data_IF_701785524779
#
_entry.id   IF_701785524779
#
_cell.length_a   1.000
_cell.length_b   1.000
_cell.length_c   1.000
_cell.angle_alpha   90.00
_cell.angle_beta   90.00
_cell.angle_gamma   90.00
#
_symmetry.space_group_name_H-M   'P 1'
#
loop_
_entity.id
_entity.type
_entity.pdbx_description
1 polymer ?
#
# COMPACT_ATOMS: atom_id res chain seq x y z
N UNK A 1 -31.08 27.02 -5.69
CA UNK A 1 -29.66 27.20 -5.03
C UNK A 1 -29.59 27.17 -3.54
N UNK A 2 -29.21 25.65 -3.43
CA UNK A 2 -29.11 25.51 -1.72
C UNK A 2 -28.00 25.86 -1.03
N UNK A 3 -27.94 26.62 -0.94
CA UNK A 3 -26.48 27.31 -0.19
C UNK A 3 -26.61 26.91 1.09
N UNK A 4 -27.45 26.63 1.95
CA UNK A 4 -27.34 25.76 2.99
C UNK A 4 -26.93 24.19 2.97
N UNK A 5 -27.26 23.58 2.00
CA UNK A 5 -26.81 21.89 2.16
C UNK A 5 -25.28 22.07 1.66
N UNK A 6 -24.91 22.76 0.74
CA UNK A 6 -23.36 22.94 -0.14
C UNK A 6 -22.83 23.12 0.99
N UNK A 7 -23.01 24.16 2.02
CA UNK A 7 -22.22 24.59 3.33
C UNK A 7 -21.80 23.15 4.12
N UNK A 8 -23.01 22.55 4.43
CA UNK A 8 -23.09 21.36 5.61
C UNK A 8 -22.43 20.48 4.54
N UNK A 9 -22.06 20.28 3.36
CA UNK A 9 -21.18 19.22 2.39
C UNK A 9 -20.05 19.55 2.45
N UNK A 10 -19.54 21.28 2.57
CA UNK A 10 -18.40 21.06 2.51
C UNK A 10 -17.40 20.99 3.62
N UNK A 11 -18.44 21.51 5.20
CA UNK A 11 -18.06 21.24 6.01
C UNK A 11 -17.47 19.18 6.57
N UNK A 12 -18.57 18.96 6.22
CA UNK A 12 -18.76 16.90 6.23
C UNK A 12 -17.32 16.52 5.66
N UNK A 13 -17.14 17.05 3.68
CA UNK A 13 -16.65 16.57 2.88
C UNK A 13 -14.65 17.19 3.63
N UNK A 14 -14.90 18.08 4.40
CA UNK A 14 -13.16 18.80 5.15
C UNK A 14 -13.36 17.49 5.93
N UNK A 15 -14.21 17.20 7.11
CA UNK A 15 -13.69 16.53 8.01
C UNK A 15 -13.49 14.96 7.39
N UNK A 16 -14.10 14.59 6.53
CA UNK A 16 -13.77 13.10 5.62
C UNK A 16 -12.76 13.43 5.00
N UNK A 17 -12.29 14.24 4.58
CA UNK A 17 -10.83 14.46 3.67
C UNK A 17 -9.66 14.40 4.88
N UNK A 18 -9.64 15.43 5.87
CA UNK A 18 -8.84 16.05 7.25
C UNK A 18 -8.52 14.21 7.93
N UNK A 19 -9.48 13.43 8.23
CA UNK A 19 -9.39 12.36 8.67
C UNK A 19 -8.87 11.20 8.33
N UNK A 20 -9.51 11.39 6.51
CA UNK A 20 -8.18 10.24 5.50
C UNK A 20 -6.74 10.41 5.34
N UNK A 21 -6.64 12.21 5.54
CA UNK A 21 -4.84 12.01 5.41
C UNK A 21 -4.37 11.81 6.39
N UNK A 22 -4.86 11.55 8.02
CA UNK A 22 -3.90 11.12 9.00
C UNK A 22 -4.32 9.56 8.66
N UNK A 23 -5.31 8.71 8.30
CA UNK A 23 -5.30 7.69 8.40
C UNK A 23 -4.00 7.03 7.16
N UNK A 24 -4.08 7.41 5.96
CA UNK A 24 -3.63 7.55 4.99
C UNK A 24 -1.84 7.53 5.75
N UNK A 25 -1.32 8.87 6.44
CA UNK A 25 -0.11 9.13 7.37
C UNK A 25 -0.13 7.51 7.99
N UNK A 26 -0.49 7.62 8.99
CA UNK A 26 -0.89 6.15 9.65
C UNK A 26 -0.57 4.72 8.89
N UNK A 27 -1.21 4.34 7.41
CA UNK A 27 -0.48 3.83 7.20
C UNK A 27 0.91 3.47 6.55
N UNK A 28 1.20 4.41 5.93
CA UNK A 28 2.84 4.61 5.88
C UNK A 28 3.91 4.23 6.84
N UNK A 29 3.20 5.02 7.89
CA UNK A 29 4.00 4.59 8.94
C UNK A 29 4.22 3.27 9.74
N UNK A 30 2.57 2.61 9.64
CA UNK A 30 2.55 0.75 10.04
C UNK A 30 3.26 0.62 8.52
N UNK A 31 3.20 0.91 7.63
CA UNK A 31 4.67 -0.21 6.82
C UNK A 31 5.67 0.28 6.80
N UNK A 32 5.94 1.54 7.37
CA UNK A 32 7.44 1.74 7.89
C UNK A 32 8.36 1.26 8.67
N UNK A 33 7.38 1.08 10.02
CA UNK A 33 7.94 0.34 11.21
C UNK A 33 7.82 -1.14 10.69
N UNK A 34 7.08 -2.04 10.13
CA UNK A 34 6.88 -3.26 9.79
C UNK A 34 8.37 -3.53 9.04
N UNK A 35 8.61 -2.51 7.56
CA UNK A 35 9.58 -2.59 7.29
C UNK A 35 10.81 -2.80 8.55
N UNK A 36 11.25 -1.89 9.30
CA UNK A 36 12.07 -1.63 9.92
C UNK A 36 12.60 -2.65 11.15
N UNK A 37 11.21 -3.10 11.49
CA UNK A 37 11.03 -4.37 12.38
C UNK A 37 11.70 -5.51 11.56
N UNK A 38 11.46 -6.14 10.50
CA UNK A 38 12.02 -7.04 9.44
C UNK A 38 13.53 -6.63 9.13
N UNK A 39 13.78 -5.83 9.25
CA UNK A 39 15.17 -5.21 8.91
C UNK A 39 15.71 -5.44 10.22
N UNK A 40 15.61 -4.88 11.32
CA UNK A 40 16.18 -5.44 12.70
C UNK A 40 16.15 -7.09 13.29
N UNK A 41 15.23 -7.75 12.89
CA UNK A 41 15.16 -9.14 13.06
C UNK A 41 15.72 -9.42 12.12
N UNK A 42 15.98 -9.46 11.07
CA UNK A 42 17.11 -10.21 9.91
C UNK A 42 19.03 -9.66 10.48
N UNK A 43 19.06 -8.24 10.96
CA UNK A 43 20.49 -8.34 11.78
C UNK A 43 20.49 -8.74 12.89
N UNK A 44 19.80 -9.54 13.22
CA UNK A 44 19.68 -9.98 14.89
C UNK A 44 19.81 -11.81 14.35
N UNK A 45 19.63 -12.21 13.61
CA UNK A 45 19.79 -13.35 12.80
C UNK A 45 20.71 -13.80 12.57
N UNK A 46 21.34 -12.60 11.55
CA UNK A 46 22.65 -12.96 10.73
C UNK A 46 23.53 -12.52 12.06
N UNK A 47 23.26 -11.83 13.26
CA UNK A 47 24.39 -11.96 14.42
C UNK A 47 25.01 -12.97 14.80
N UNK A 48 23.57 -13.81 15.11
CA UNK A 48 23.92 -15.01 15.61
C UNK A 48 24.37 -16.38 14.54
N UNK A 49 23.96 -16.12 13.26
CA UNK A 49 24.84 -16.97 12.73
C UNK A 49 26.39 -16.27 12.41
N UNK A 50 26.49 -15.50 12.57
CA UNK A 50 27.99 -14.95 12.91
C UNK A 50 28.88 -15.63 13.92
N UNK A 51 28.13 -15.48 15.07
CA UNK A 51 28.33 -16.28 16.46
C UNK A 51 28.47 -17.35 16.63
N UNK A 52 27.74 -18.19 16.02
CA UNK A 52 27.83 -20.13 15.84
C UNK A 52 28.71 -20.44 14.79
N UNK A 53 29.25 -19.12 14.10
CA UNK A 53 30.24 -19.62 12.94
C UNK A 53 31.73 -19.17 13.83
N UNK A 54 31.64 -18.47 15.23
CA UNK A 54 32.63 -17.88 15.44
C UNK A 54 32.91 -18.98 16.68
N UNK A 55 32.13 -19.45 17.33
CA UNK A 55 32.21 -20.90 18.22
C UNK A 55 33.05 -22.03 17.50
N UNK A 56 32.21 -22.44 16.65
CA UNK A 56 32.45 -23.48 15.53
C UNK A 56 34.23 -23.25 15.29
N UNK A 57 34.28 -22.03 14.73
CA UNK A 57 36.36 -21.74 14.49
C UNK A 57 36.93 -21.93 15.72
N UNK A 58 36.70 -21.31 17.10
CA UNK A 58 37.68 -21.23 18.32
C UNK A 58 37.24 -22.48 18.22
N UNK A 59 36.03 -23.59 18.63
CA UNK A 59 36.81 -24.80 19.15
C UNK A 59 37.63 -25.70 18.01
N UNK A 60 38.27 -25.75 16.78
CA UNK A 60 39.09 -25.99 15.68
C UNK A 60 40.78 -25.40 15.71
N UNK A 61 40.74 -23.92 16.32
CA UNK A 61 41.73 -23.49 16.59
C UNK A 61 41.86 -23.03 17.40
N UNK A 62 42.67 -23.85 19.07
CA UNK A 62 43.11 -23.05 19.79
C UNK A 62 44.51 -22.30 19.89
N UNK A 63 44.75 -22.10 18.67
CA UNK A 63 46.15 -21.49 18.45
C UNK A 63 46.27 -19.59 18.29
N UNK A 64 45.78 -18.62 18.24
CA UNK A 64 45.37 -17.86 17.70
C UNK A 64 44.21 -17.02 18.80
N UNK A 65 43.97 -16.40 19.77
CA UNK A 65 43.41 -15.34 20.31
C UNK A 65 42.37 -14.01 19.87
N UNK A 66 43.37 -13.64 18.66
CA UNK A 66 42.89 -12.46 18.00
C UNK A 66 41.67 -12.70 17.38
N UNK A 67 41.43 -13.23 16.33
CA UNK A 67 40.34 -13.67 15.54
C UNK A 67 38.88 -13.79 16.46
N UNK A 68 38.78 -14.76 17.71
CA UNK A 68 37.54 -14.89 18.15
C UNK A 68 37.18 -13.31 18.98
N UNK A 69 38.17 -12.65 19.19
CA UNK A 69 37.58 -11.19 19.75
C UNK A 69 37.17 -10.54 18.84
N UNK A 70 37.33 -10.25 17.45
CA UNK A 70 36.94 -9.78 16.45
C UNK A 70 35.74 -9.74 16.06
N UNK A 71 35.28 -11.04 15.90
CA UNK A 71 34.20 -11.65 15.61
C UNK A 71 33.30 -11.30 16.97
N UNK A 72 33.73 -11.55 17.88
CA UNK A 72 32.95 -11.04 19.50
C UNK A 72 32.60 -9.00 19.25
N UNK A 73 33.55 -8.72 19.24
CA UNK A 73 32.81 -7.48 19.14
C UNK A 73 32.13 -7.05 17.52
N UNK A 74 32.33 -7.90 16.54
CA UNK A 74 31.39 -7.60 15.42
C UNK A 74 29.85 -7.92 15.80
N UNK A 75 29.95 -8.98 16.52
CA UNK A 75 28.68 -9.69 17.21
C UNK A 75 27.81 -8.77 17.69
N UNK A 76 28.06 -8.02 18.97
CA UNK A 76 28.13 -7.02 19.43
C UNK A 76 27.64 -5.83 18.92
N UNK A 77 28.44 -5.58 18.00
CA UNK A 77 27.95 -4.39 16.97
C UNK A 77 26.64 -4.40 16.26
N UNK A 78 26.24 -5.59 15.64
CA UNK A 78 25.41 -6.80 14.80
C UNK A 78 24.01 -6.40 16.20
N UNK A 79 24.04 -6.52 17.16
CA UNK A 79 23.26 -6.66 18.48
C UNK A 79 22.67 -5.44 19.03
N UNK A 80 23.86 -4.72 18.68
CA UNK A 80 23.28 -2.96 18.93
C UNK A 80 22.43 -2.64 18.19
N UNK A 81 22.81 -2.72 16.63
CA UNK A 81 21.98 -2.26 15.35
C UNK A 81 21.09 -3.11 15.64
N UNK A 82 20.58 -4.16 16.00
CA UNK A 82 19.29 -4.26 15.95
C UNK A 82 18.15 -3.48 17.04
N UNK A 83 19.09 -3.46 18.51
CA UNK A 83 18.38 -2.82 19.30
C UNK A 83 18.03 -1.48 18.96
N UNK A 84 18.68 -0.72 18.23
CA UNK A 84 18.54 0.59 17.09
C UNK A 84 17.30 0.71 16.48
N UNK A 85 17.14 -0.24 16.14
CA UNK A 85 16.12 -0.96 14.55
C UNK A 85 15.11 -0.88 15.24
N UNK A 86 14.95 -1.65 16.34
CA UNK A 86 13.82 -1.99 17.19
C UNK A 86 13.55 -0.97 18.03
N UNK A 87 13.95 -0.15 18.55
CA UNK A 87 13.59 1.31 19.23
C UNK A 87 13.02 2.04 18.40
N UNK A 88 13.53 2.23 17.38
CA UNK A 88 13.35 2.92 15.81
C UNK A 88 11.98 2.54 15.15
N UNK A 89 11.83 1.56 15.29
CA UNK A 89 10.39 0.61 14.74
C UNK A 89 9.21 0.80 15.95
N UNK A 90 9.41 1.02 17.17
CA UNK A 90 8.53 1.34 18.29
C UNK A 90 7.99 2.74 17.93
N UNK A 91 8.94 3.57 18.01
CA UNK A 91 8.51 5.17 18.60
C UNK A 91 7.86 5.51 17.30
N UNK A 92 8.40 4.83 15.35
CA UNK A 92 7.03 4.71 14.28
C UNK A 92 5.72 4.39 14.37
N UNK A 93 5.54 3.25 15.02
CA UNK A 93 4.62 2.84 15.86
C UNK A 93 3.61 3.45 16.37
N UNK A 94 4.10 4.42 17.78
CA UNK A 94 3.95 5.32 18.47
C UNK A 94 3.25 6.42 17.75
N UNK A 95 4.11 6.90 17.04
CA UNK A 95 3.69 8.09 16.24
C UNK A 95 2.90 7.69 15.20
N UNK A 96 2.45 6.30 14.47
CA UNK A 96 1.14 6.15 13.55
C UNK A 96 -0.26 5.89 14.28
N UNK A 97 0.31 5.33 16.09
CA UNK A 97 -1.04 4.97 16.64
C UNK A 97 -1.39 6.79 17.13
N UNK A 98 -0.76 7.27 17.51
CA UNK A 98 -1.23 8.97 17.37
C UNK A 98 -2.13 9.46 16.29
N UNK A 99 -1.46 9.30 15.13
CA UNK A 99 -1.79 9.60 13.56
C UNK A 99 -3.58 9.02 13.43
N UNK A 100 -3.49 7.64 14.31
CA UNK A 100 -5.16 6.85 13.93
C UNK A 100 -5.85 7.68 15.26
N UNK A 101 -5.27 7.95 16.40
CA UNK A 101 -6.07 8.82 17.29
C UNK A 101 -6.60 10.29 16.67
N UNK A 102 -5.51 11.26 16.48
CA UNK A 102 -5.86 11.92 15.34
C UNK A 102 -7.01 11.98 14.51
N UNK A 103 -7.13 10.99 13.92
CA UNK A 103 -7.87 10.47 12.57
C UNK A 103 -8.97 10.56 13.42
N UNK A 104 -9.48 9.54 14.55
CA UNK A 104 -10.88 9.50 15.26
C UNK A 104 -11.67 10.37 15.72
N UNK A 105 -10.45 11.03 16.41
CA UNK A 105 -10.78 12.34 17.04
C UNK A 105 -11.75 13.49 16.19
N UNK A 106 -10.91 13.69 15.10
CA UNK A 106 -11.68 14.45 13.92
C UNK A 106 -13.30 13.70 13.22
N UNK A 107 -13.33 12.47 12.79
CA UNK A 107 -14.22 12.25 12.97
C UNK A 107 -15.34 12.01 13.91
N UNK A 108 -14.98 11.58 15.31
CA UNK A 108 -15.76 11.91 16.41
C UNK A 108 -16.69 13.29 16.97
N UNK A 109 -15.63 14.48 16.72
CA UNK A 109 -15.95 15.90 16.74
C UNK A 109 -16.94 16.45 15.68
N UNK A 110 -16.51 15.61 14.37
CA UNK A 110 -17.06 16.02 13.20
C UNK A 110 -18.54 15.21 12.92
N UNK A 111 -19.12 14.33 14.35
CA UNK A 111 -19.93 13.43 13.69
C UNK A 111 -21.24 14.17 13.39
N UNK A 112 -22.06 15.42 13.64
CA UNK A 112 -22.82 16.16 13.70
C UNK A 112 -22.51 16.43 12.32
N UNK A 113 -21.90 16.85 11.44
CA UNK A 113 -21.53 17.73 10.29
C UNK A 113 -21.59 16.42 9.42
N UNK A 114 -21.00 15.15 9.49
CA UNK A 114 -21.12 13.96 8.98
C UNK A 114 -22.72 13.63 8.80
N UNK A 115 -23.43 13.85 9.75
CA UNK A 115 -24.99 13.66 9.72
C UNK A 115 -25.55 13.47 8.12
N UNK A 116 -25.11 14.39 7.70
CA UNK A 116 -25.68 14.90 6.64
C UNK A 116 -25.27 13.71 5.25
N UNK A 117 -24.53 12.65 5.22
CA UNK A 117 -23.89 11.99 4.07
C UNK A 117 -24.03 11.02 5.01
N UNK A 118 -25.09 9.84 4.20
CA UNK A 118 -24.92 8.10 4.46
C UNK A 118 -24.03 7.51 4.98
N UNK A 119 -23.79 6.67 6.05
CA UNK A 119 -22.29 6.12 5.87
C UNK A 119 -21.21 5.55 5.27
N UNK A 120 -22.38 4.81 4.51
CA UNK A 120 -21.95 4.35 3.24
C UNK A 120 -21.63 4.91 1.83
N UNK A 121 -21.47 6.50 2.24
CA UNK A 121 -21.00 6.98 1.47
C UNK A 121 -20.01 8.51 2.31
N UNK A 122 -19.49 8.10 3.57
CA UNK A 122 -18.55 8.62 3.89
C UNK A 122 -17.22 8.14 3.97
N UNK A 123 -16.37 8.59 2.39
CA UNK A 123 -15.32 8.45 2.00
C UNK A 123 -14.75 9.58 1.41
N UNK A 124 -13.31 9.27 0.82
CA UNK A 124 -13.38 11.03 0.18
C UNK A 124 -13.66 10.98 -0.75
N UNK A 125 -13.79 10.05 -2.16
CA UNK A 125 -14.04 9.45 -3.64
C UNK A 125 -15.49 9.94 -3.44
N UNK A 126 -16.62 9.29 -2.63
CA UNK A 126 -17.96 9.90 -2.93
C UNK A 126 -18.43 11.35 -2.36
N UNK A 127 -17.80 11.49 -0.79
CA UNK A 127 -17.88 13.01 -0.46
C UNK A 127 -17.59 14.16 -1.69
N UNK A 128 -16.46 13.76 -2.14
CA UNK A 128 -15.86 14.65 -2.94
C UNK A 128 -16.95 14.79 -4.07
N UNK A 129 -17.39 13.60 -4.59
CA UNK A 129 -18.67 13.57 -5.92
C UNK A 129 -20.07 14.43 -5.76
N UNK A 130 -20.45 14.22 -4.85
CA UNK A 130 -21.65 14.14 -3.80
C UNK A 130 -21.40 16.20 -4.07
N UNK A 131 -20.58 16.20 -3.58
CA UNK A 131 -20.03 17.88 -3.24
C UNK A 131 -19.95 18.83 -4.27
N UNK A 132 -19.47 17.99 -5.59
CA UNK A 132 -19.47 18.47 -6.76
C UNK A 132 -20.67 18.45 -7.58
N UNK A 133 -21.45 17.78 -7.42
CA UNK A 133 -22.82 17.77 -8.02
C UNK A 133 -23.55 18.81 -7.72
N UNK A 134 -23.85 19.19 -5.97
CA UNK A 134 -24.22 19.95 -5.82
C UNK A 134 -23.24 21.19 -6.04
N UNK A 135 -22.70 21.72 -5.69
CA UNK A 135 -21.49 23.12 -6.71
C UNK A 135 -21.89 23.34 -7.71
N UNK A 136 -22.41 22.12 -9.15
CA UNK A 136 -22.47 22.48 -9.90
C UNK A 136 -23.70 22.70 -9.91
N UNK A 137 -24.67 22.58 -9.49
CA UNK A 137 -26.25 22.65 -9.84
C UNK A 137 -26.64 21.90 -10.63
N UNK A 138 -25.60 20.77 -10.62
CA UNK A 138 -26.20 18.97 -11.78
C UNK A 138 -27.45 18.16 -10.29
N UNK A 139 -27.32 18.65 -9.14
CA UNK A 139 -28.19 18.10 -8.18
C UNK A 139 -28.52 19.02 -7.41
N UNK A 140 -30.30 19.17 -7.00
CA UNK A 140 -30.95 20.30 -5.84
C UNK A 140 -30.80 19.88 -4.97
N UNK A 141 -31.25 18.56 -4.58
CA UNK A 141 -31.23 17.43 -3.33
C UNK A 141 -30.03 16.63 -3.61
N UNK A 142 -30.14 16.38 -1.70
CA UNK A 142 -28.80 15.19 -1.47
C UNK A 142 -29.19 13.85 -2.35
N UNK A 143 -30.68 13.39 -2.20
CA UNK A 143 -30.86 12.60 -2.82
C UNK A 143 -30.01 12.18 -4.17
N UNK A 144 -30.31 13.04 -4.97
CA UNK A 144 -30.01 13.23 -6.49
C UNK A 144 -28.82 13.15 -6.94
N UNK A 145 -27.80 13.68 -5.97
CA UNK A 145 -26.70 13.49 -5.49
C UNK A 145 -25.93 12.40 -5.54
N UNK A 146 -26.52 11.77 -4.51
CA UNK A 146 -26.79 10.18 -4.40
C UNK A 146 -26.34 9.26 -5.67
N UNK A 147 -27.61 9.73 -6.01
CA UNK A 147 -28.33 8.80 -7.50
C UNK A 147 -27.05 8.62 -8.53
N UNK A 148 -26.81 10.76 -8.66
CA UNK A 148 -25.93 10.31 -9.58
C UNK A 148 -24.68 10.12 -9.45
N UNK A 149 -24.00 9.65 -8.18
CA UNK A 149 -22.72 9.17 -7.55
C UNK A 149 -23.18 8.13 -7.21
N UNK A 150 -24.01 6.75 -7.55
CA UNK A 150 -24.00 5.28 -7.86
C UNK A 150 -24.23 5.26 -8.92
N UNK A 151 -24.71 6.33 -10.13
CA UNK A 151 -24.41 5.78 -11.45
C UNK A 151 -23.18 5.90 -11.77
N UNK A 152 -22.54 7.12 -11.63
CA UNK A 152 -20.82 7.27 -11.69
C UNK A 152 -20.44 5.79 -11.12
N UNK A 153 -20.40 5.54 -9.97
CA UNK A 153 -20.05 4.31 -9.48
C UNK A 153 -20.43 3.05 -10.51
N UNK A 154 -21.43 3.21 -11.05
CA UNK A 154 -21.43 1.70 -12.01
C UNK A 154 -21.05 2.40 -13.35
N UNK A 155 -20.78 3.10 -13.94
CA UNK A 155 -19.49 3.63 -14.93
C UNK A 155 -18.51 3.89 -14.95
N UNK A 156 -17.69 3.92 -13.78
CA UNK A 156 -16.14 3.55 -13.32
C UNK A 156 -15.88 1.57 -13.30
N UNK A 157 -16.90 1.25 -12.87
CA UNK A 157 -17.12 -0.15 -12.79
C UNK A 157 -16.55 -0.71 -14.23
N UNK A 158 -17.79 -0.24 -14.89
CA UNK A 158 -17.83 -1.23 -16.45
C UNK A 158 -16.17 -0.34 -17.14
N UNK A 159 -16.09 1.01 -17.22
CA UNK A 159 -14.86 1.09 -17.68
C UNK A 159 -13.61 0.60 -17.17
N UNK A 160 -13.56 -0.01 -16.05
CA UNK A 160 -12.41 -0.84 -15.52
C UNK A 160 -12.79 -2.01 -16.16
N UNK A 161 -13.82 -2.76 -16.27
CA UNK A 161 -13.88 -3.98 -16.90
C UNK A 161 -13.34 -4.14 -18.36
N UNK A 162 -13.92 -2.77 -18.84
CA UNK A 162 -13.41 -3.03 -20.53
C UNK A 162 -12.09 -2.50 -20.73
N UNK A 163 -11.65 -1.90 -19.92
CA UNK A 163 -9.86 -1.54 -19.69
C UNK A 163 -9.36 -2.94 -19.32
N UNK A 164 -9.85 -3.92 -18.36
CA UNK A 164 -8.98 -5.23 -17.95
C UNK A 164 -9.19 -6.12 -19.32
N UNK A 165 -10.75 -6.37 -19.91
CA UNK A 165 -11.02 -7.25 -21.29
C UNK A 165 -9.80 -6.67 -22.25
N UNK A 166 -9.61 -5.15 -22.70
CA UNK A 166 -8.69 -5.08 -23.75
C UNK A 166 -7.37 -5.29 -23.61
N UNK A 167 -6.93 -5.07 -22.69
CA UNK A 167 -5.41 -5.32 -21.84
C UNK A 167 -5.55 -6.93 -21.87
N UNK A 168 -6.54 -7.70 -21.61
CA UNK A 168 -6.18 -9.40 -21.73
C UNK A 168 -6.52 -9.82 -23.93
N UNK A 169 -7.46 -9.05 -24.37
CA UNK A 169 -6.96 -9.10 -25.63
C UNK A 169 -6.11 -8.69 -26.21
N UNK A 170 -5.07 -7.78 -25.73
CA UNK A 170 -3.97 -7.15 -26.37
C UNK A 170 -2.67 -8.32 -25.93
N UNK A 171 -3.00 -8.80 -24.74
CA UNK A 171 -2.12 -10.10 -24.40
C UNK A 171 -2.36 -11.24 -25.28
N UNK A 172 -3.31 -11.47 -25.89
CA UNK A 172 -3.87 -12.63 -25.98
C UNK A 172 -3.25 -12.22 -27.67
N UNK A 173 -3.70 -11.16 -28.47
CA UNK A 173 -3.07 -11.32 -29.70
C UNK A 173 -1.74 -11.06 -29.69
N UNK A 174 -1.05 -10.49 -28.16
CA UNK A 174 0.72 -10.68 -28.40
C UNK A 174 0.53 -12.36 -28.76
N UNK A 175 0.63 -13.11 -28.23
CA UNK A 175 1.06 -14.10 -28.02
C UNK A 175 0.46 -14.98 -28.96
N UNK A 176 -0.75 -14.89 -29.63
CA UNK A 176 -1.07 -15.34 -31.12
C UNK A 176 0.21 -15.18 -31.95
N UNK A 177 0.70 -13.90 -31.91
CA UNK A 177 1.22 -13.41 -32.86
C UNK A 177 2.85 -14.48 -32.92
N UNK A 178 2.92 -14.43 -31.28
CA UNK A 178 4.15 -15.00 -30.82
C UNK A 178 4.44 -16.53 -31.33
N UNK A 179 2.96 -17.45 -31.60
CA UNK A 179 2.91 -18.66 -31.69
C UNK A 179 2.92 -18.12 -33.43
N UNK A 180 2.46 -17.81 -33.75
CA UNK A 180 2.11 -17.60 -35.26
C UNK A 180 3.87 -17.53 -36.35
N UNK A 181 4.79 -16.71 -35.23
CA UNK A 181 6.04 -16.85 -35.46
C UNK A 181 6.96 -17.86 -35.42
N UNK A 182 7.38 -18.52 -33.90
CA UNK A 182 7.48 -20.21 -33.68
C UNK A 182 7.13 -20.89 -34.77
N UNK A 183 5.57 -20.94 -35.18
CA UNK A 183 5.11 -21.97 -36.04
C UNK A 183 5.59 -21.92 -37.19
N UNK A 184 5.73 -20.69 -37.95
CA UNK A 184 6.34 -20.56 -39.32
C UNK A 184 7.65 -20.97 -39.20
N UNK A 185 8.83 -20.68 -38.19
CA UNK A 185 10.03 -21.20 -37.91
C UNK A 185 9.90 -22.73 -37.88
N UNK A 186 9.00 -23.58 -37.61
CA UNK A 186 8.56 -24.74 -37.33
C UNK A 186 8.46 -25.64 -38.21
N UNK A 187 7.85 -24.53 -39.43
CA UNK A 187 7.41 -25.56 -40.82
C UNK A 187 8.68 -25.24 -41.49
N UNK A 188 8.96 -24.33 -41.67
CA UNK A 188 10.36 -24.20 -42.59
C UNK A 188 11.72 -25.20 -42.23
N UNK A 189 11.82 -25.21 -40.89
CA UNK A 189 12.81 -26.62 -40.29
C UNK A 189 12.26 -27.78 -40.73
N UNK A 190 11.14 -27.59 -40.99
CA UNK A 190 10.31 -29.39 -40.76
C UNK A 190 10.55 -29.61 -42.75
N UNK A 191 10.40 -28.55 -43.10
CA UNK A 191 10.60 -29.07 -44.79
C UNK A 191 12.12 -29.05 -45.00
N UNK A 192 12.77 -28.21 -44.41
CA UNK A 192 14.25 -27.95 -44.75
C UNK A 192 14.61 -29.77 -44.15
N UNK A 193 14.33 -30.33 -43.45
CA UNK A 193 14.74 -31.46 -42.71
C UNK A 193 14.57 -32.48 -43.68
N UNK A 194 13.16 -32.15 -44.68
CA UNK A 194 12.95 -33.61 -45.59
C UNK A 194 13.51 -33.33 -47.08
N UNK A 195 14.48 -32.39 -47.26
CA UNK A 195 15.47 -32.01 -48.34
C UNK A 195 16.70 -32.51 -48.11
N UNK A 196 17.25 -33.02 -47.02
CA UNK A 196 18.37 -33.91 -46.25
C UNK A 196 18.59 -35.10 -46.15
#
# INVERSE_FOLDING_TARGET
MNAELLNKLQQANEVIIGSETHLKKCKQLKTKAKNTDTAGTSACLIAMLFFIAALTYFSRHLGSIIMPIIFVLLTIALILVGIMLFRKSKNIMLEANAEEGVAIYIMTEGEEKLSIIPPDYRYPIASSYILKMVSSDRADEMREALSLYDEQLHRWKIENTQSAMLAEQMRQTETLKSINKRSGVSAAASVINLFK
#
